data_IF_282316122669
#
_entry.id   IF_282316122669
#
_cell.length_a   1.000
_cell.length_b   1.000
_cell.length_c   1.000
_cell.angle_alpha   90.00
_cell.angle_beta   90.00
_cell.angle_gamma   90.00
#
_symmetry.space_group_name_H-M   'P 1'
#
loop_
_entity.id
_entity.type
_entity.pdbx_description
1 polymer ?
#
# COMPACT_ATOMS: atom_id res chain seq x y z
N UNK A 1 -46.18 -25.76 5.47
CA UNK A 1 -46.84 -25.16 7.06
C UNK A 1 -47.08 -26.39 7.82
N UNK A 2 -47.36 -27.81 7.02
CA UNK A 2 -47.69 -28.99 7.74
C UNK A 2 -46.38 -29.84 8.92
N UNK A 3 -45.61 -29.88 8.51
CA UNK A 3 -44.29 -30.02 9.08
C UNK A 3 -43.67 -29.35 10.16
N UNK A 4 -43.60 -28.32 10.23
CA UNK A 4 -43.38 -27.54 10.95
C UNK A 4 -44.23 -27.35 12.63
N UNK A 5 -45.57 -27.98 12.29
CA UNK A 5 -46.23 -28.49 13.24
C UNK A 5 -46.39 -29.66 14.06
N UNK A 6 -46.49 -30.10 13.13
CA UNK A 6 -46.06 -31.87 13.61
C UNK A 6 -44.73 -31.95 14.39
N UNK A 7 -43.61 -31.24 14.30
CA UNK A 7 -42.31 -31.25 14.79
C UNK A 7 -42.48 -31.11 15.86
N UNK A 8 -43.69 -29.88 15.67
CA UNK A 8 -43.76 -28.87 17.47
C UNK A 8 -44.06 -29.80 18.04
N UNK A 9 -45.28 -30.63 17.57
CA UNK A 9 -46.34 -31.57 18.19
C UNK A 9 -45.44 -32.52 18.91
N UNK A 10 -44.74 -33.22 18.13
CA UNK A 10 -44.24 -34.12 18.97
C UNK A 10 -42.87 -33.58 20.22
N UNK A 11 -42.45 -32.67 20.19
CA UNK A 11 -41.44 -32.08 20.77
C UNK A 11 -41.96 -31.68 22.02
N UNK A 12 -43.30 -31.39 21.83
CA UNK A 12 -44.32 -31.23 23.05
C UNK A 12 -44.42 -32.29 23.84
N UNK A 13 -44.75 -33.24 23.04
CA UNK A 13 -44.93 -34.74 23.72
C UNK A 13 -43.58 -35.26 24.29
N UNK A 14 -42.58 -35.24 23.55
CA UNK A 14 -41.55 -35.74 24.18
C UNK A 14 -41.14 -34.93 25.36
N UNK A 15 -40.89 -33.24 25.74
CA UNK A 15 -40.88 -32.49 27.04
C UNK A 15 -42.11 -32.96 27.97
N UNK A 16 -42.99 -33.53 27.71
CA UNK A 16 -43.64 -33.99 28.56
C UNK A 16 -43.92 -35.63 29.82
N UNK A 17 -43.20 -35.90 28.51
CA UNK A 17 -42.41 -37.50 28.61
C UNK A 17 -41.48 -37.26 29.76
N UNK A 18 -40.33 -36.32 29.03
CA UNK A 18 -39.50 -36.15 30.27
C UNK A 18 -40.06 -35.34 32.01
N UNK A 19 -40.70 -34.88 31.54
CA UNK A 19 -41.58 -33.97 32.82
C UNK A 19 -41.89 -34.98 33.61
N UNK A 20 -43.00 -36.10 33.02
CA UNK A 20 -43.45 -37.88 33.33
C UNK A 20 -42.01 -38.52 34.54
N UNK A 21 -40.93 -38.73 33.56
CA UNK A 21 -40.18 -39.35 34.03
C UNK A 21 -39.37 -39.06 35.28
N UNK A 22 -38.86 -37.37 35.13
CA UNK A 22 -38.74 -36.44 36.06
C UNK A 22 -39.34 -36.63 37.63
N UNK A 23 -40.49 -36.87 37.60
CA UNK A 23 -41.46 -37.24 38.55
C UNK A 23 -41.41 -38.60 39.09
N UNK A 24 -41.49 -39.21 38.32
CA UNK A 24 -41.33 -40.46 38.48
C UNK A 24 -39.55 -41.10 39.11
N UNK A 25 -38.54 -39.98 39.49
CA UNK A 25 -37.44 -40.42 39.40
C UNK A 25 -36.69 -41.63 38.88
N UNK A 26 -37.07 -41.50 37.16
CA UNK A 26 -36.74 -42.23 36.48
C UNK A 26 -35.17 -41.90 35.94
N UNK A 27 -33.95 -42.18 36.26
CA UNK A 27 -33.30 -41.53 35.67
C UNK A 27 -32.62 -41.93 34.38
N UNK A 28 -33.19 -43.46 33.97
CA UNK A 28 -32.33 -44.01 32.88
C UNK A 28 -33.09 -43.67 31.63
N UNK A 29 -34.16 -43.35 31.62
CA UNK A 29 -35.58 -42.82 31.23
C UNK A 29 -35.21 -41.43 30.89
N UNK A 30 -34.81 -40.40 31.77
CA UNK A 30 -34.59 -39.06 31.33
C UNK A 30 -33.13 -38.80 31.03
N UNK A 31 -31.77 -39.64 31.12
CA UNK A 31 -30.99 -39.58 30.18
C UNK A 31 -31.20 -39.84 28.72
N UNK A 32 -32.13 -41.13 27.91
CA UNK A 32 -32.60 -41.90 26.88
C UNK A 32 -32.96 -40.57 26.29
N UNK A 33 -34.10 -39.79 27.14
CA UNK A 33 -34.61 -38.66 26.46
C UNK A 33 -34.16 -37.31 26.52
N UNK A 34 -33.24 -37.02 27.09
CA UNK A 34 -32.36 -35.72 27.13
C UNK A 34 -31.08 -36.39 25.73
N UNK A 35 -30.51 -37.51 25.53
CA UNK A 35 -29.97 -37.73 24.57
C UNK A 35 -30.45 -37.90 23.35
N UNK A 36 -31.68 -38.29 23.15
CA UNK A 36 -32.49 -38.07 21.78
C UNK A 36 -32.67 -36.86 21.70
N UNK A 37 -32.77 -36.22 22.63
CA UNK A 37 -33.20 -34.61 21.68
C UNK A 37 -32.08 -33.55 21.47
N UNK A 38 -31.08 -34.26 22.36
CA UNK A 38 -29.61 -33.24 22.23
C UNK A 38 -28.98 -34.39 20.80
N UNK A 39 -29.47 -35.49 20.36
CA UNK A 39 -28.77 -36.08 19.23
C UNK A 39 -29.71 -35.27 18.12
N UNK A 40 -31.24 -35.46 17.82
CA UNK A 40 -31.48 -34.46 16.94
C UNK A 40 -31.66 -32.87 16.90
N UNK A 41 -30.71 -32.23 17.99
CA UNK A 41 -30.19 -30.86 18.06
C UNK A 41 -28.88 -30.98 17.10
N UNK A 42 -28.07 -32.16 17.33
CA UNK A 42 -26.43 -32.45 16.63
C UNK A 42 -26.86 -32.61 15.51
N UNK A 43 -27.39 -33.62 15.34
CA UNK A 43 -27.81 -34.20 13.51
C UNK A 43 -28.08 -32.78 12.67
N UNK A 44 -29.42 -31.63 13.33
CA UNK A 44 -29.60 -30.68 12.59
C UNK A 44 -28.54 -29.72 12.35
N UNK A 45 -27.76 -29.69 13.84
CA UNK A 45 -26.53 -28.30 13.52
C UNK A 45 -25.19 -28.99 12.32
N UNK A 46 -25.10 -30.53 11.99
CA UNK A 46 -24.06 -30.93 11.80
C UNK A 46 -24.53 -30.84 10.02
N UNK A 47 -25.70 -31.05 9.82
CA UNK A 47 -26.43 -31.08 8.16
C UNK A 47 -26.52 -29.69 8.28
N UNK A 48 -26.51 -28.53 8.57
CA UNK A 48 -26.61 -27.05 8.32
C UNK A 48 -25.11 -26.78 8.62
N UNK A 49 -24.30 -27.11 9.06
CA UNK A 49 -22.98 -27.10 9.13
C UNK A 49 -22.46 -27.73 7.78
N UNK A 50 -22.98 -29.24 7.34
CA UNK A 50 -22.61 -29.59 6.36
C UNK A 50 -23.12 -28.43 5.09
N UNK A 51 -23.76 -28.30 4.99
CA UNK A 51 -24.78 -27.19 3.73
C UNK A 51 -23.84 -26.25 4.06
N UNK A 52 -23.31 -25.50 4.61
CA UNK A 52 -22.84 -24.48 4.66
C UNK A 52 -21.74 -24.57 4.23
N UNK A 53 -20.39 -25.54 4.44
CA UNK A 53 -19.66 -26.06 4.17
C UNK A 53 -19.32 -26.23 2.70
N UNK A 54 -20.31 -27.02 2.30
CA UNK A 54 -20.87 -27.39 0.31
C UNK A 54 -20.84 -26.14 -0.11
N UNK A 55 -22.05 -25.04 0.28
CA UNK A 55 -22.19 -23.89 -0.49
C UNK A 55 -21.05 -22.92 -0.44
N UNK A 56 -20.19 -23.25 0.90
CA UNK A 56 -19.15 -21.86 0.87
C UNK A 56 -18.06 -22.56 -0.32
N UNK A 57 -18.06 -24.32 -0.38
CA UNK A 57 -17.00 -24.72 -1.43
C UNK A 57 -17.26 -24.82 -2.56
N UNK A 58 -18.72 -24.78 -3.15
CA UNK A 58 -19.28 -24.20 -4.41
C UNK A 58 -19.04 -22.96 -4.73
N UNK A 59 -19.28 -22.30 -3.92
CA UNK A 59 -19.17 -20.45 -4.18
C UNK A 59 -17.24 -20.16 -4.68
N UNK A 60 -16.45 -21.35 -3.84
CA UNK A 60 -15.09 -21.50 -4.09
C UNK A 60 -14.54 -21.76 -4.95
N UNK A 61 -15.54 -23.47 -5.34
CA UNK A 61 -15.19 -23.56 -6.65
C UNK A 61 -15.61 -23.05 -7.93
N UNK A 62 -16.91 -22.56 -7.82
CA UNK A 62 -17.27 -21.01 -8.95
C UNK A 62 -16.40 -19.96 -9.21
N UNK A 63 -15.79 -19.52 -8.25
CA UNK A 63 -14.63 -18.42 -8.33
C UNK A 63 -13.49 -19.25 -8.41
N UNK A 64 -13.01 -20.28 -8.19
CA UNK A 64 -11.71 -20.51 -8.44
C UNK A 64 -11.61 -20.99 -10.71
N UNK A 65 -13.06 -21.37 -11.15
CA UNK A 65 -13.59 -21.99 -12.40
C UNK A 65 -14.11 -20.34 -13.32
N UNK A 66 -13.54 -19.54 -12.58
CA UNK A 66 -14.11 -17.91 -12.74
C UNK A 66 -12.42 -17.79 -13.55
N UNK A 67 -12.27 -17.99 -14.98
CA UNK A 67 -11.10 -17.86 -15.87
C UNK A 67 -10.44 -16.69 -15.87
N UNK A 68 -11.36 -15.22 -15.27
CA UNK A 68 -10.61 -14.34 -15.34
C UNK A 68 -9.90 -14.48 -13.87
N UNK A 69 -10.66 -14.90 -12.69
CA UNK A 69 -9.33 -15.20 -11.28
C UNK A 69 -8.08 -16.01 -11.54
N UNK A 70 -8.08 -17.20 -12.41
CA UNK A 70 -7.31 -17.96 -12.66
C UNK A 70 -6.18 -17.22 -13.57
N UNK A 71 -6.64 -16.43 -14.74
CA UNK A 71 -5.64 -15.38 -15.63
C UNK A 71 -5.18 -14.24 -14.63
N UNK A 72 -5.80 -14.06 -13.89
CA UNK A 72 -5.49 -12.70 -12.72
C UNK A 72 -4.37 -13.67 -11.81
N UNK A 73 -4.23 -14.56 -11.42
CA UNK A 73 -3.25 -14.90 -10.11
C UNK A 73 -2.69 -15.92 -11.11
N UNK A 74 -1.99 -16.41 -12.00
CA UNK A 74 -1.30 -17.12 -13.12
C UNK A 74 -0.27 -16.39 -13.78
N UNK A 75 -1.16 -14.93 -14.81
CA UNK A 75 -0.36 -14.22 -15.47
C UNK A 75 -0.11 -12.97 -14.87
N UNK A 76 -1.82 -11.81 -14.91
CA UNK A 76 -1.31 -10.66 -14.66
C UNK A 76 -0.62 -10.33 -13.79
N UNK A 77 -0.53 -11.08 -12.12
CA UNK A 77 0.15 -10.83 -11.10
C UNK A 77 1.62 -10.95 -10.97
N UNK A 78 1.69 -12.02 -11.59
CA UNK A 78 3.32 -12.46 -11.97
C UNK A 78 3.93 -11.66 -12.53
N UNK A 79 3.23 -10.46 -14.21
CA UNK A 79 3.39 -9.57 -15.01
C UNK A 79 3.56 -8.15 -14.11
N UNK A 80 2.43 -8.14 -13.21
CA UNK A 80 2.66 -6.63 -12.37
C UNK A 80 4.10 -6.92 -11.49
N UNK A 81 4.13 -8.11 -10.77
CA UNK A 81 5.34 -7.94 -10.17
C UNK A 81 6.67 -7.96 -10.65
N UNK A 82 6.73 -8.52 -11.69
CA UNK A 82 7.83 -8.51 -12.83
C UNK A 82 7.85 -6.56 -13.16
N UNK A 83 7.08 -6.06 -13.63
CA UNK A 83 7.19 -4.81 -14.10
C UNK A 83 7.25 -3.78 -12.69
N UNK A 84 6.61 -4.12 -11.70
CA UNK A 84 7.25 -3.24 -10.59
C UNK A 84 8.93 -3.57 -9.80
N UNK A 85 9.26 -4.59 -10.43
CA UNK A 85 11.18 -4.61 -9.95
C UNK A 85 11.67 -4.05 -11.44
N UNK A 86 11.10 -4.09 -12.69
CA UNK A 86 11.50 -3.36 -13.52
C UNK A 86 12.11 -1.75 -13.31
N UNK A 87 10.59 -1.51 -12.27
CA UNK A 87 10.45 0.35 -12.10
C UNK A 87 11.69 0.28 -11.09
N UNK A 88 11.41 -0.62 -9.90
CA UNK A 88 12.13 -0.05 -8.87
C UNK A 88 14.10 -0.23 -9.31
N UNK A 89 14.44 -1.06 -10.08
CA UNK A 89 15.79 -1.13 -10.46
C UNK A 89 15.82 0.05 -11.49
N UNK A 90 15.16 0.32 -12.69
CA UNK A 90 15.25 1.71 -13.41
C UNK A 90 15.39 2.67 -12.98
N UNK A 91 14.49 3.18 -11.39
CA UNK A 91 14.52 3.95 -10.39
C UNK A 91 15.69 4.02 -9.74
N UNK A 92 16.39 3.05 -8.98
CA UNK A 92 17.64 2.82 -8.59
C UNK A 92 18.85 3.30 -9.43
N UNK A 93 18.79 2.71 -10.82
CA UNK A 93 19.99 3.36 -11.50
C UNK A 93 20.24 4.87 -11.86
N UNK A 94 18.55 4.86 -12.07
CA UNK A 94 18.95 6.68 -12.28
C UNK A 94 19.20 7.63 -11.25
N UNK A 95 18.51 6.90 -9.91
CA UNK A 95 19.40 7.60 -8.82
C UNK A 95 20.61 7.53 -8.85
N UNK A 96 21.47 6.58 -8.48
CA UNK A 96 22.67 6.38 -8.70
C UNK A 96 23.38 7.19 -9.86
N UNK A 97 22.66 6.93 -11.45
CA UNK A 97 23.38 7.57 -12.12
C UNK A 97 23.19 9.71 -11.92
N UNK A 98 22.40 9.66 -11.28
CA UNK A 98 22.64 11.76 -10.65
C UNK A 98 23.30 11.60 -9.48
N UNK A 99 23.51 10.90 -8.40
CA UNK A 99 24.56 10.39 -7.80
C UNK A 99 26.41 11.57 -8.09
N UNK A 100 26.02 9.77 -9.00
CA UNK A 100 27.64 10.16 -9.45
C UNK A 100 27.69 10.99 -10.22
N UNK A 101 27.00 12.10 -11.04
CA UNK A 101 27.13 12.92 -12.56
C UNK A 101 27.28 14.00 -11.06
N UNK A 102 26.55 14.37 -9.73
CA UNK A 102 26.77 15.21 -8.78
C UNK A 102 27.81 15.41 -8.19
N UNK A 103 28.32 14.15 -8.03
CA UNK A 103 29.62 14.09 -7.11
C UNK A 103 31.00 14.47 -8.00
N UNK A 104 30.70 14.20 -9.10
CA UNK A 104 31.87 14.75 -10.38
C UNK A 104 31.78 15.65 -10.73
N UNK A 105 30.56 16.66 -10.62
CA UNK A 105 30.38 18.04 -11.43
C UNK A 105 30.80 18.97 -10.08
N UNK A 106 30.37 18.77 -8.71
CA UNK A 106 31.01 19.41 -7.55
C UNK A 106 32.25 20.02 -7.39
N UNK A 107 32.86 19.06 -7.48
CA UNK A 107 34.43 19.65 -7.19
C UNK A 107 34.85 20.19 -8.29
N UNK A 108 34.63 19.98 -9.14
CA UNK A 108 35.01 20.83 -10.70
C UNK A 108 34.08 22.41 -10.48
N UNK A 109 32.64 22.22 -10.06
CA UNK A 109 32.33 23.72 -10.10
C UNK A 109 33.00 24.71 -9.05
N UNK A 110 33.30 23.45 -7.84
CA UNK A 110 34.07 24.35 -6.83
C UNK A 110 35.49 25.01 -6.97
N UNK A 111 35.89 24.45 -7.74
CA UNK A 111 37.40 24.76 -8.47
C UNK A 111 37.18 25.59 -9.58
N UNK A 112 36.25 26.01 -10.83
CA UNK A 112 36.17 27.07 -11.17
C UNK A 112 35.83 28.06 -10.38
N UNK A 113 34.73 28.04 -9.56
CA UNK A 113 34.74 29.06 -8.74
C UNK A 113 35.25 29.78 -7.51
N UNK A 114 36.69 29.15 -6.88
CA UNK A 114 37.74 28.89 -6.09
C UNK A 114 38.71 30.38 -7.36
N UNK A 115 39.15 29.76 -8.29
CA UNK A 115 39.83 30.30 -9.61
C UNK A 115 39.42 31.68 -9.91
N UNK A 116 37.99 31.53 -10.40
CA UNK A 116 37.36 33.14 -10.29
C UNK A 116 37.36 34.30 -9.35
N UNK A 117 37.11 33.86 -7.83
CA UNK A 117 37.44 34.37 -7.18
C UNK A 117 39.18 34.92 -6.71
N UNK A 118 39.68 34.17 -6.66
CA UNK A 118 41.30 34.79 -6.50
C UNK A 118 41.63 35.12 -8.29
N UNK A 119 41.33 34.94 -9.05
CA UNK A 119 41.22 35.78 -10.26
C UNK A 119 41.01 37.62 -10.14
N UNK A 120 39.74 37.60 -9.74
CA UNK A 120 38.78 38.85 -9.39
C UNK A 120 39.64 39.56 -8.74
N UNK A 121 39.93 39.17 -7.50
CA UNK A 121 41.07 39.76 -6.62
C UNK A 121 42.37 40.52 -7.21
N UNK A 122 42.60 40.08 -8.19
CA UNK A 122 43.64 40.27 -8.48
C UNK A 122 44.00 41.19 -10.17
N UNK A 123 42.74 40.85 -10.51
CA UNK A 123 42.24 41.77 -11.39
C UNK A 123 42.00 43.26 -10.96
N UNK A 124 41.29 42.99 -9.76
CA UNK A 124 40.93 44.33 -8.97
C UNK A 124 41.97 45.54 -8.88
N UNK A 125 43.56 44.74 -8.04
CA UNK A 125 44.73 45.24 -8.09
C UNK A 125 45.50 45.30 -9.16
N UNK A 126 45.28 45.04 -10.83
CA UNK A 126 45.91 45.70 -11.93
C UNK A 126 45.04 46.53 -12.12
N UNK A 127 43.73 46.99 -12.01
CA UNK A 127 42.91 47.94 -12.36
C UNK A 127 42.88 48.98 -11.31
N UNK A 128 43.42 48.69 -9.88
CA UNK A 128 44.17 50.04 -9.04
C UNK A 128 45.31 50.57 -9.53
N UNK A 129 45.96 49.54 -10.29
CA UNK A 129 47.25 49.94 -10.87
C UNK A 129 48.36 49.61 -9.34
N UNK A 130 48.04 48.85 -8.47
CA UNK A 130 48.61 48.10 -7.56
C UNK A 130 49.42 46.77 -7.59
N UNK A 131 49.64 46.58 -9.06
CA UNK A 131 50.37 45.48 -9.75
C UNK A 131 51.87 45.63 -10.05
N UNK A 132 52.52 45.06 -10.10
CA UNK A 132 53.91 45.14 -10.62
C UNK A 132 53.88 44.33 -11.56
N UNK A 133 54.81 44.72 -12.87
CA UNK A 133 55.25 44.28 -14.37
C UNK A 133 55.43 43.01 -13.73
N UNK A 134 55.81 42.33 -12.99
CA UNK A 134 56.45 40.77 -12.99
C UNK A 134 55.50 39.84 -12.70
N UNK A 135 54.66 40.56 -11.39
CA UNK A 135 53.11 40.01 -11.10
C UNK A 135 52.24 39.70 -12.13
N UNK A 136 52.69 41.31 -12.91
CA UNK A 136 51.21 41.02 -14.28
C UNK A 136 51.55 39.99 -15.15
N UNK A 137 52.76 39.38 -15.59
CA UNK A 137 53.11 38.65 -16.53
C UNK A 137 52.81 37.21 -16.03
N UNK A 138 53.44 37.26 -14.45
CA UNK A 138 52.39 35.81 -14.26
C UNK A 138 50.99 35.54 -14.27
N UNK A 139 50.24 36.61 -13.55
CA UNK A 139 48.88 36.47 -13.53
C UNK A 139 48.35 36.45 -15.27
N UNK A 140 48.73 37.37 -16.30
CA UNK A 140 48.62 36.83 -17.69
C UNK A 140 48.66 35.20 -18.27
N UNK A 141 49.83 34.75 -17.37
CA UNK A 141 49.82 33.19 -17.90
C UNK A 141 48.45 32.36 -17.05
N UNK A 142 47.98 32.73 -15.50
CA UNK A 142 47.26 32.29 -14.34
C UNK A 142 46.02 32.71 -15.42
N UNK A 143 45.73 33.74 -16.05
CA UNK A 143 44.24 33.82 -16.87
C UNK A 143 43.79 32.86 -17.73
N UNK A 144 45.16 32.80 -18.57
CA UNK A 144 45.24 31.25 -19.47
C UNK A 144 44.66 30.06 -19.08
N UNK A 145 45.39 29.75 -17.89
CA UNK A 145 45.33 28.44 -17.62
C UNK A 145 43.77 27.97 -17.15
N UNK A 146 43.40 29.39 -16.23
CA UNK A 146 42.16 29.14 -15.75
C UNK A 146 41.04 29.09 -16.88
N UNK A 147 41.30 30.06 -18.04
CA UNK A 147 40.47 29.97 -19.49
C UNK A 147 40.44 28.32 -20.04
N UNK A 148 41.75 27.63 -20.14
CA UNK A 148 41.61 26.21 -20.48
C UNK A 148 40.74 25.53 -19.41
N UNK A 149 40.88 25.65 -17.92
CA UNK A 149 41.05 24.24 -17.03
C UNK A 149 39.24 24.35 -16.81
N UNK A 150 38.55 26.12 -17.33
CA UNK A 150 37.35 26.54 -17.05
C UNK A 150 36.39 25.88 -18.99
N UNK A 151 36.93 25.94 -19.64
CA UNK A 151 36.53 25.41 -20.73
C UNK A 151 36.23 23.14 -20.52
N UNK A 152 37.49 23.27 -20.20
CA UNK A 152 37.54 21.51 -19.77
C UNK A 152 36.60 21.24 -18.61
N UNK A 153 36.58 22.08 -17.43
CA UNK A 153 35.73 21.59 -16.44
C UNK A 153 33.64 22.20 -16.79
N UNK A 154 33.66 23.31 -17.77
CA UNK A 154 32.17 23.32 -18.54
C UNK A 154 31.63 22.18 -18.89
N UNK A 155 33.09 21.38 -19.94
CA UNK A 155 32.66 20.43 -21.05
C UNK A 155 32.05 19.14 -20.12
N UNK A 156 33.14 19.08 -19.12
CA UNK A 156 32.59 18.06 -17.67
C UNK A 156 31.41 17.95 -17.39
N UNK A 157 30.96 19.20 -16.92
CA UNK A 157 30.19 19.62 -16.03
C UNK A 157 28.30 19.25 -17.20
N UNK A 158 28.80 20.05 -18.26
CA UNK A 158 27.48 20.00 -19.30
C UNK A 158 27.32 18.50 -20.05
N UNK A 159 28.39 17.28 -20.02
CA UNK A 159 28.29 16.03 -20.59
C UNK A 159 27.68 15.49 -19.30
N UNK A 160 28.06 15.55 -17.43
CA UNK A 160 27.16 15.00 -16.67
C UNK A 160 25.84 15.35 -16.24
N UNK A 161 25.41 16.99 -16.46
CA UNK A 161 24.06 17.07 -16.81
C UNK A 161 23.56 16.08 -17.60
N UNK A 162 24.10 16.04 -18.94
CA UNK A 162 23.54 15.12 -20.03
C UNK A 162 22.93 13.91 -19.58
N UNK A 163 24.04 13.26 -18.74
CA UNK A 163 23.95 11.81 -18.37
C UNK A 163 22.73 11.72 -17.36
N UNK A 164 23.05 12.99 -16.20
CA UNK A 164 21.21 13.31 -15.41
C UNK A 164 20.48 13.16 -16.49
N UNK A 165 19.95 13.79 -17.15
CA UNK A 165 18.88 14.11 -17.99
C UNK A 165 18.47 12.59 -18.72
N UNK A 166 19.49 12.11 -19.77
CA UNK A 166 19.38 10.88 -19.79
C UNK A 166 18.96 9.84 -19.08
N UNK A 167 19.56 9.87 -17.68
CA UNK A 167 19.15 9.15 -16.82
C UNK A 167 17.46 9.23 -16.10
N UNK A 168 17.35 10.21 -16.75
CA UNK A 168 15.97 10.72 -15.48
C UNK A 168 14.70 10.60 -17.15
N UNK A 169 14.96 10.14 -18.36
CA UNK A 169 14.03 9.94 -19.09
C UNK A 169 13.37 8.28 -19.03
N UNK A 170 13.53 7.68 -18.30
CA UNK A 170 12.36 6.10 -18.07
C UNK A 170 11.36 6.89 -17.05
N UNK A 171 11.09 8.18 -16.64
CA UNK A 171 10.06 8.38 -15.43
C UNK A 171 8.42 7.75 -16.69
N UNK A 172 8.70 8.30 -17.72
CA UNK A 172 7.53 7.63 -18.36
C UNK A 172 6.87 6.52 -18.47
N UNK A 173 8.00 5.38 -19.18
CA UNK A 173 7.71 4.12 -18.69
C UNK A 173 7.42 3.45 -17.52
N UNK A 174 8.00 4.30 -16.43
CA UNK A 174 7.61 3.97 -14.93
C UNK A 174 6.50 4.26 -14.70
N UNK A 175 5.97 5.84 -14.59
CA UNK A 175 4.60 6.03 -14.77
C UNK A 175 3.83 5.35 -15.82
N UNK A 176 3.61 4.78 -16.41
CA UNK A 176 2.72 4.11 -17.26
C UNK A 176 3.01 1.80 -16.71
N UNK A 177 3.79 2.14 -16.25
CA UNK A 177 4.07 0.53 -15.38
C UNK A 177 3.67 0.43 -14.18
N UNK A 178 3.04 1.82 -13.46
CA UNK A 178 2.72 1.99 -11.85
C UNK A 178 1.23 2.16 -12.36
N UNK A 179 0.95 2.57 -13.00
CA UNK A 179 -0.58 3.21 -13.74
C UNK A 179 -1.57 1.86 -13.76
N UNK A 180 -0.55 0.79 -14.60
CA UNK A 180 -0.93 -0.44 -15.46
C UNK A 180 -1.18 -1.02 -13.64
N UNK A 181 -0.43 -1.09 -13.16
CA UNK A 181 -0.31 -2.18 -11.92
C UNK A 181 -1.28 -2.13 -10.98
N UNK A 182 -2.08 -0.02 -10.92
CA UNK A 182 -2.76 0.40 -10.32
C UNK A 182 -4.32 -0.31 -10.51
N UNK A 183 -4.22 0.09 -11.89
CA UNK A 183 -5.62 -1.00 -12.44
C UNK A 183 -5.77 -2.24 -12.34
N UNK A 184 -4.73 -2.86 -12.27
CA UNK A 184 -4.68 -4.56 -11.57
C UNK A 184 -5.09 -4.42 -10.29
N UNK A 185 -4.63 -4.04 -9.59
CA UNK A 185 -5.41 -3.78 -7.87
C UNK A 185 -6.84 -3.17 -8.00
N UNK A 186 -6.68 -2.71 -8.47
CA UNK A 186 -8.54 -2.59 -8.58
C UNK A 186 -9.25 -3.55 -9.41
N UNK A 187 -8.77 -4.03 -10.22
CA UNK A 187 -9.29 -5.17 -10.96
C UNK A 187 -9.66 -6.43 -9.65
N UNK A 188 -8.57 -6.67 -9.01
CA UNK A 188 -8.76 -7.87 -7.61
C UNK A 188 -9.58 -7.41 -6.98
N UNK A 189 -9.59 -5.72 -6.11
CA UNK A 189 -10.25 -5.57 -5.24
C UNK A 189 -11.67 -6.14 -5.80
N UNK A 190 -11.85 -5.07 -6.70
CA UNK A 190 -13.87 -5.28 -7.75
C UNK A 190 -13.94 -6.75 -7.44
N UNK A 191 -13.40 -7.75 -7.75
CA UNK A 191 -14.00 -9.24 -7.41
C UNK A 191 -13.68 -9.54 -6.51
N UNK A 192 -12.80 -9.58 -5.41
CA UNK A 192 -12.79 -9.79 -4.15
C UNK A 192 -13.93 -9.19 -3.42
N UNK A 193 -14.68 -7.80 -3.52
CA UNK A 193 -15.83 -7.31 -3.24
C UNK A 193 -16.92 -8.36 -3.86
N UNK A 194 -16.76 -8.56 -4.86
CA UNK A 194 -17.86 -9.49 -5.91
C UNK A 194 -18.36 -10.74 -5.10
N UNK A 195 -17.24 -11.41 -4.84
CA UNK A 195 -17.35 -12.40 -4.11
C UNK A 195 -17.90 -12.86 -2.80
N UNK A 196 -17.36 -11.41 -1.80
CA UNK A 196 -17.93 -11.27 -0.96
C UNK A 196 -19.52 -11.01 -0.95
N UNK A 197 -19.69 -10.25 -1.81
CA UNK A 197 -21.24 -9.93 -2.00
C UNK A 197 -22.16 -11.50 -2.55
N UNK A 198 -21.23 -11.74 -2.96
CA UNK A 198 -21.75 -13.48 -3.71
C UNK A 198 -22.35 -14.88 -2.22
N UNK A 199 -21.33 -14.69 -1.51
CA UNK A 199 -21.35 -14.98 -0.22
C UNK A 199 -22.63 -14.98 1.03
N UNK A 200 -22.11 -13.03 0.71
CA UNK A 200 -23.22 -12.38 2.16
C UNK A 200 -24.92 -12.84 1.36
N UNK A 201 -24.88 -12.88 0.20
CA UNK A 201 -26.33 -12.84 -0.05
C UNK A 201 -27.10 -14.31 -0.28
N UNK A 202 -25.95 -15.31 0.37
CA UNK A 202 -26.78 -16.54 0.53
C UNK A 202 -27.06 -17.16 2.07
N UNK A 203 -26.58 -15.68 2.41
CA UNK A 203 -26.89 -15.91 3.92
C UNK A 203 -28.16 -14.46 4.46
N UNK A 204 -28.91 -15.17 3.80
CA UNK A 204 -30.37 -14.12 4.31
C UNK A 204 -30.99 -15.56 4.30
N UNK A 205 -31.18 -15.67 6.14
CA UNK A 205 -32.05 -16.81 6.41
C UNK A 205 -33.47 -15.56 6.22
N UNK A 206 -34.75 -16.06 5.80
CA UNK A 206 -35.78 -15.35 6.03
C UNK A 206 -36.59 -15.33 7.48
N UNK A 207 -35.65 -14.46 8.63
CA UNK A 207 -35.95 -13.92 9.76
C UNK A 207 -35.75 -12.94 9.90
N UNK A 208 -36.61 -11.69 9.35
CA UNK A 208 -37.50 -10.24 9.93
C UNK A 208 -36.52 -9.15 9.51
N UNK A 209 -37.30 -8.72 8.38
CA UNK A 209 -37.04 -7.44 7.98
C UNK A 209 -37.62 -6.83 9.02
N UNK A 210 -36.83 -6.07 10.21
CA UNK A 210 -37.23 -4.93 11.09
C UNK A 210 -35.83 -3.76 10.98
N UNK A 211 -35.93 -2.71 10.21
CA UNK A 211 -35.47 -1.65 10.31
C UNK A 211 -34.21 -1.46 10.16
N UNK A 212 -33.48 -0.33 9.50
CA UNK A 212 -31.75 -0.14 8.81
C UNK A 212 -31.10 0.48 10.19
N UNK A 213 -30.29 -0.66 10.74
CA UNK A 213 -29.01 0.07 11.52
C UNK A 213 -28.29 0.76 11.21
N UNK A 214 -27.82 2.00 11.30
CA UNK A 214 -26.67 2.52 10.39
C UNK A 214 -25.63 2.20 11.27
N UNK A 215 -24.83 1.70 10.27
CA UNK A 215 -23.56 0.87 10.78
C UNK A 215 -22.56 1.88 10.78
N UNK A 216 -21.91 2.15 11.31
CA UNK A 216 -20.37 3.14 11.33
C UNK A 216 -19.69 2.60 10.63
N UNK A 217 -18.85 3.35 9.80
CA UNK A 217 -17.88 2.39 8.87
C UNK A 217 -16.59 2.34 10.11
N UNK A 218 -16.01 1.65 10.48
CA UNK A 218 -14.93 1.35 11.54
C UNK A 218 -13.67 1.03 10.29
N UNK A 219 -13.02 2.18 9.81
CA UNK A 219 -11.91 2.08 9.15
C UNK A 219 -10.62 1.06 9.28
N UNK A 220 -10.77 -0.09 9.05
CA UNK A 220 -9.12 -0.43 9.16
C UNK A 220 -8.48 0.23 7.90
N UNK A 221 -8.11 1.18 8.39
CA UNK A 221 -6.76 2.01 7.21
C UNK A 221 -5.58 1.39 7.57
N UNK A 222 -5.37 0.41 6.99
CA UNK A 222 -3.60 0.94 6.92
C UNK A 222 -2.63 1.45 7.11
N UNK A 223 -1.74 1.62 7.64
CA UNK A 223 -0.86 2.67 7.92
C UNK A 223 0.27 3.20 7.01
N UNK A 224 0.02 3.34 5.76
CA UNK A 224 0.66 3.54 4.72
C UNK A 224 1.52 4.66 4.62
N UNK A 225 2.95 5.10 4.30
CA UNK A 225 3.56 6.37 4.31
C UNK A 225 2.66 7.78 3.88
N UNK A 226 2.62 8.65 4.44
CA UNK A 226 1.35 9.71 4.35
C UNK A 226 1.87 10.49 2.95
N UNK A 227 1.11 10.79 2.02
CA UNK A 227 1.16 11.28 0.72
C UNK A 227 0.59 12.60 0.87
N UNK A 228 1.30 13.72 0.34
CA UNK A 228 0.29 14.99 0.90
C UNK A 228 -0.16 15.10 -0.08
N UNK A 229 -1.46 15.82 -0.30
CA UNK A 229 -2.63 16.38 -1.14
C UNK A 229 -3.16 15.14 -1.37
N UNK A 230 -3.37 13.47 -1.04
CA UNK A 230 -4.61 13.18 -0.61
C UNK A 230 -4.83 12.17 0.55
N UNK A 231 -4.13 12.54 1.50
CA UNK A 231 -4.67 12.59 3.20
C UNK A 231 -4.99 13.50 3.64
N UNK A 232 -5.10 14.78 3.03
CA UNK A 232 -5.51 16.06 3.17
C UNK A 232 -7.20 15.74 3.14
N UNK A 233 -7.25 15.59 1.94
CA UNK A 233 -8.95 15.45 1.46
C UNK A 233 -9.57 14.59 2.34
N UNK A 234 -9.27 13.91 3.46
CA UNK A 234 -9.99 12.48 4.44
C UNK A 234 -10.04 12.93 5.71
N UNK A 235 -9.35 14.67 5.99
CA UNK A 235 -9.46 14.86 7.43
C UNK A 235 -8.90 14.62 8.62
N UNK A 236 -8.03 13.69 8.30
CA UNK A 236 -6.95 12.66 8.99
C UNK A 236 -5.64 13.52 9.38
N UNK A 237 -5.30 14.31 8.44
CA UNK A 237 -4.07 15.01 9.08
C UNK A 237 -4.06 16.18 9.46
N UNK A 238 -4.56 16.48 10.82
CA UNK A 238 -4.33 17.31 11.57
C UNK A 238 -3.30 17.38 12.67
N UNK A 239 -2.04 17.20 11.92
CA UNK A 239 -0.75 17.29 12.44
C UNK A 239 -0.69 19.15 12.66
N UNK A 240 -1.54 19.78 13.37
CA UNK A 240 -1.51 20.93 13.41
C UNK A 240 0.12 21.29 14.12
N UNK A 241 0.93 22.33 14.12
CA UNK A 241 2.31 22.23 14.73
C UNK A 241 2.06 22.51 16.06
N UNK A 242 0.82 23.01 16.20
CA UNK A 242 0.59 23.64 17.79
C UNK A 242 0.65 22.05 18.72
N UNK A 243 -0.19 20.77 17.87
CA UNK A 243 0.00 19.75 18.77
C UNK A 243 1.31 18.67 18.80
N UNK A 244 2.19 19.42 18.32
CA UNK A 244 3.69 18.79 18.66
C UNK A 244 4.34 19.67 19.82
N UNK A 245 3.97 21.07 19.59
CA UNK A 245 3.87 22.06 21.22
C UNK A 245 3.43 21.39 22.32
N UNK A 246 2.82 20.85 22.11
CA UNK A 246 1.83 20.89 23.30
C UNK A 246 2.14 19.10 23.73
N UNK A 247 2.67 18.49 22.79
CA UNK A 247 3.37 17.19 23.24
C UNK A 247 4.92 17.52 24.17
N UNK A 248 5.76 18.45 23.44
CA UNK A 248 6.99 18.97 23.76
C UNK A 248 6.66 19.52 25.52
N UNK A 249 6.18 20.24 25.92
CA UNK A 249 5.05 20.74 27.18
C UNK A 249 4.94 20.17 28.15
N UNK A 250 4.53 18.47 27.63
CA UNK A 250 4.17 17.56 28.68
C UNK A 250 4.96 17.01 29.02
N UNK A 251 6.31 16.54 28.24
CA UNK A 251 7.86 16.27 28.53
C UNK A 251 8.38 16.93 29.11
N UNK A 252 8.17 18.32 29.63
CA UNK A 252 9.43 19.20 30.10
C UNK A 252 10.27 19.70 30.17
N UNK A 253 10.46 20.25 29.09
CA UNK A 253 11.37 20.97 28.01
C UNK A 253 11.18 22.42 27.94
#
# INVERSE_FOLDING_TARGET
>A
MTDKQEANSIRIEQAQALTVALQANDHAEVERLIDALASERDSALFLELGKLTRQFHDAMMSFSLDDRVVKLAEKDIPDAKERLNYVITMTEQAADTTLNAVEEVLPVSEAIAAQVGDLAVRWDRFLQRDMPFEEFKEFTKEISEHFSHSREGLALIQGKLNEVLMAQGFQDLTGQVIKRVIELVREVEENMVELVRISGKRYVPEAKLSEPAEEEEEHLQGTGPVVPGVDDRKGNTMASQDDVDDLLSSLGF
#
